data_IF_762489530552
#
_entry.id   IF_762489530552
#
_cell.length_a   1.000
_cell.length_b   1.000
_cell.length_c   1.000
_cell.angle_alpha   90.00
_cell.angle_beta   90.00
_cell.angle_gamma   90.00
#
_symmetry.space_group_name_H-M   'P 1'
#
loop_
_entity.id
_entity.type
_entity.pdbx_description
1 polymer ?
#
# COMPACT_ATOMS: atom_id res chain seq x y z
N UNK A 1 -44.50 6.03 -2.93
CA UNK A 1 -43.21 5.51 -2.36
C UNK A 1 -42.50 4.70 -2.47
N UNK A 2 -41.44 3.91 -3.09
CA UNK A 2 -40.60 2.53 -3.15
C UNK A 2 -39.52 2.66 -1.98
N UNK A 3 -39.87 1.63 -1.29
CA UNK A 3 -38.79 1.65 -0.54
C UNK A 3 -37.59 0.33 -0.83
N UNK A 4 -36.85 0.68 -1.00
CA UNK A 4 -36.02 -0.69 -1.73
C UNK A 4 -35.23 -1.16 -0.11
N UNK A 5 -35.90 -2.42 0.35
CA UNK A 5 -35.18 -2.89 1.22
C UNK A 5 -33.58 -3.52 0.86
N UNK A 6 -32.61 -3.01 1.08
CA UNK A 6 -31.26 -3.26 1.00
C UNK A 6 -31.10 -3.70 2.27
N UNK A 7 -31.29 -5.20 2.59
CA UNK A 7 -30.27 -5.70 3.56
C UNK A 7 -29.20 -6.40 3.16
N UNK A 8 -27.86 -5.83 3.32
CA UNK A 8 -26.80 -5.67 2.98
C UNK A 8 -26.26 -7.30 2.86
N UNK A 9 -25.92 -7.88 1.38
CA UNK A 9 -25.28 -9.12 1.30
C UNK A 9 -24.27 -8.66 0.61
N UNK A 10 -23.84 -7.00 -0.03
CA UNK A 10 -22.28 -7.32 -0.69
C UNK A 10 -22.38 -5.73 -0.04
N UNK A 11 -21.41 -5.65 1.06
CA UNK A 11 -21.24 -4.36 1.92
C UNK A 11 -20.00 -3.38 0.64
N UNK A 12 -19.28 -4.51 -0.02
CA UNK A 12 -18.76 -3.48 -1.06
C UNK A 12 -19.61 -2.54 -1.91
N UNK A 13 -20.46 -3.48 -2.48
CA UNK A 13 -21.44 -2.92 -3.61
C UNK A 13 -22.09 -1.53 -3.13
N UNK A 14 -22.58 -1.84 -1.87
CA UNK A 14 -23.23 -0.90 -1.19
C UNK A 14 -22.66 0.10 -0.79
N UNK A 15 -21.14 -0.08 -0.87
CA UNK A 15 -20.11 1.42 -0.62
C UNK A 15 -20.14 2.07 -1.89
N UNK A 16 -19.98 1.72 -3.04
CA UNK A 16 -19.66 1.82 -4.18
C UNK A 16 -20.80 2.91 -4.74
N UNK A 17 -22.24 2.25 -4.22
CA UNK A 17 -23.68 3.17 -4.30
C UNK A 17 -23.90 4.31 -3.24
N UNK A 18 -23.31 4.63 -2.40
CA UNK A 18 -23.51 5.86 -1.46
C UNK A 18 -24.77 5.44 -1.05
N UNK A 19 -24.96 3.99 -0.75
CA UNK A 19 -25.91 3.38 -0.07
C UNK A 19 -25.68 2.99 1.59
N UNK A 20 -24.23 2.69 2.05
CA UNK A 20 -23.43 2.28 3.39
C UNK A 20 -24.01 3.15 4.19
N UNK A 21 -24.46 2.57 5.39
CA UNK A 21 -25.26 3.47 6.53
C UNK A 21 -23.74 3.60 7.51
N UNK A 22 -22.73 3.01 7.72
CA UNK A 22 -21.92 3.32 8.18
C UNK A 22 -20.59 2.15 7.89
N UNK A 23 -19.36 2.52 7.84
CA UNK A 23 -18.34 1.77 7.91
C UNK A 23 -17.39 2.51 8.84
N UNK A 24 -16.59 1.18 9.53
CA UNK A 24 -15.65 1.62 10.83
C UNK A 24 -14.47 0.34 10.46
N UNK A 25 -12.91 0.94 10.55
CA UNK A 25 -11.75 0.73 10.20
C UNK A 25 -11.26 0.27 11.57
N UNK A 26 -10.30 -0.56 12.03
CA UNK A 26 -9.99 -0.40 13.26
C UNK A 26 -8.28 -0.26 12.58
N UNK A 27 -7.82 0.77 12.82
CA UNK A 27 -6.20 1.03 12.89
C UNK A 27 -5.34 0.80 13.86
N UNK A 28 -5.02 -0.14 13.87
CA UNK A 28 -4.15 -0.29 15.10
C UNK A 28 -3.03 1.02 15.13
N UNK A 29 -2.62 1.33 16.29
CA UNK A 29 -1.65 2.20 17.00
C UNK A 29 -0.40 1.50 16.35
N UNK A 30 0.34 2.42 15.47
CA UNK A 30 1.31 1.59 15.27
C UNK A 30 2.34 2.41 16.64
N UNK A 31 2.99 1.69 17.16
CA UNK A 31 3.53 1.68 18.05
C UNK A 31 4.69 2.99 18.02
N UNK A 32 4.22 3.96 19.39
CA UNK A 32 4.89 5.54 18.80
C UNK A 32 6.19 4.80 19.13
N UNK A 33 7.37 5.43 18.29
CA UNK A 33 8.43 5.09 17.99
C UNK A 33 9.11 4.11 17.21
N UNK A 34 8.63 3.09 16.43
CA UNK A 34 9.14 2.54 15.95
C UNK A 34 9.16 3.26 14.12
N UNK A 35 10.26 3.58 14.01
CA UNK A 35 11.22 4.08 12.83
C UNK A 35 11.53 2.43 12.40
N UNK A 36 11.44 2.38 10.55
CA UNK A 36 12.29 1.98 9.53
C UNK A 36 12.71 2.60 8.52
N UNK A 37 13.65 2.42 7.97
CA UNK A 37 14.34 3.24 6.77
C UNK A 37 14.30 2.19 5.75
N UNK A 38 14.16 2.50 4.98
CA UNK A 38 14.61 1.51 3.84
C UNK A 38 15.30 2.13 2.32
N UNK A 39 16.55 1.54 2.32
CA UNK A 39 17.60 2.64 1.47
C UNK A 39 17.12 1.66 0.14
N UNK A 40 16.99 2.20 -1.08
CA UNK A 40 16.65 1.47 -2.36
C UNK A 40 18.04 2.08 -3.37
N UNK A 41 18.61 1.06 -4.29
CA UNK A 41 19.21 1.45 -5.40
C UNK A 41 18.07 0.86 -6.66
N UNK A 42 18.75 1.97 -7.81
CA UNK A 42 17.82 1.87 -9.07
C UNK A 42 18.60 2.08 -10.09
N UNK A 43 18.80 0.95 -11.41
CA UNK A 43 19.37 1.35 -12.34
C UNK A 43 18.41 0.98 -13.42
N UNK A 44 18.07 1.81 -14.28
CA UNK A 44 17.75 1.64 -15.97
C UNK A 44 18.37 1.92 -17.08
N UNK A 45 18.13 1.06 -17.62
CA UNK A 45 19.12 1.20 -18.88
C UNK A 45 17.36 1.50 -20.31
N UNK A 46 17.90 2.06 -21.20
CA UNK A 46 17.41 2.14 -22.53
C UNK A 46 17.96 1.25 -23.96
N UNK A 47 18.27 0.10 -24.43
CA UNK A 47 18.85 -0.22 -25.14
C UNK A 47 17.87 -0.59 -26.53
N UNK A 48 18.82 0.10 -27.69
CA UNK A 48 18.29 -0.07 -29.03
C UNK A 48 19.01 -1.23 -29.64
N UNK A 49 18.21 -2.13 -29.85
CA UNK A 49 18.79 -3.13 -30.21
C UNK A 49 18.53 -3.27 -32.03
N UNK A 50 17.34 -2.27 -32.57
CA UNK A 50 17.40 -2.31 -34.22
C UNK A 50 16.88 -1.07 -34.21
N UNK A 51 16.80 -0.80 -35.74
CA UNK A 51 15.91 0.86 -35.77
C UNK A 51 14.58 1.02 -34.98
N UNK A 52 13.98 -0.49 -35.02
CA UNK A 52 12.24 -0.62 -34.97
C UNK A 52 12.38 -1.00 -33.51
N UNK A 53 13.44 -1.41 -32.82
CA UNK A 53 13.15 -2.09 -31.15
C UNK A 53 14.36 -1.62 -30.35
N UNK A 54 13.57 -1.15 -29.44
CA UNK A 54 14.48 -0.24 -28.00
C UNK A 54 13.65 -1.16 -27.04
N UNK A 55 14.95 -2.07 -26.06
CA UNK A 55 14.03 -2.76 -24.89
C UNK A 55 14.58 -1.46 -23.55
N UNK A 56 13.60 -1.15 -22.86
CA UNK A 56 13.72 -0.64 -21.27
C UNK A 56 13.63 -1.78 -20.58
N UNK A 57 14.47 -1.71 -19.42
CA UNK A 57 15.29 -2.45 -18.77
C UNK A 57 15.50 -1.57 -17.71
N UNK A 58 14.81 -1.96 -16.38
CA UNK A 58 15.00 -1.69 -14.72
C UNK A 58 15.04 -2.53 -14.00
N UNK A 59 16.10 -2.85 -12.99
CA UNK A 59 16.14 -3.21 -11.77
C UNK A 59 16.41 -2.31 -10.50
N UNK A 60 15.49 -2.52 -9.53
CA UNK A 60 15.20 -1.94 -8.31
C UNK A 60 15.57 -3.03 -7.08
N UNK A 61 16.50 -2.79 -6.44
CA UNK A 61 17.23 -3.24 -4.94
C UNK A 61 16.38 -2.37 -3.89
N UNK A 62 15.74 -3.52 -2.77
CA UNK A 62 15.29 -2.51 -1.83
C UNK A 62 15.97 -3.27 -0.63
N UNK A 63 16.94 -2.14 0.07
CA UNK A 63 16.82 -3.01 1.66
C UNK A 63 16.55 -2.63 2.77
N UNK A 64 15.67 -3.05 3.41
CA UNK A 64 15.05 -2.72 4.66
C UNK A 64 15.62 -2.72 5.51
N UNK A 65 16.01 -1.68 6.34
CA UNK A 65 16.61 -1.65 7.54
C UNK A 65 15.46 -2.44 9.17
N UNK A 66 16.37 -2.50 9.99
CA UNK A 66 15.25 -3.41 11.09
C UNK A 66 14.60 -2.57 11.55
N UNK A 67 13.30 -2.31 12.07
CA UNK A 67 12.30 -1.54 13.32
C UNK A 67 13.18 -1.57 14.09
N UNK A 68 13.29 0.04 14.48
CA UNK A 68 14.58 0.41 15.87
C UNK A 68 13.41 1.03 16.43
N UNK A 69 13.62 0.43 18.10
CA UNK A 69 12.62 1.13 18.94
C UNK A 69 13.05 2.87 19.32
N UNK A 70 12.91 3.65 19.25
CA UNK A 70 13.66 4.45 19.94
C UNK A 70 13.75 4.84 21.26
N UNK A 71 12.82 4.06 22.10
CA UNK A 71 13.11 3.96 23.81
C UNK A 71 13.64 2.53 23.79
N UNK A 72 14.85 2.57 24.35
CA UNK A 72 16.08 1.77 25.04
C UNK A 72 15.05 1.29 26.53
N UNK A 73 14.13 0.62 26.67
CA UNK A 73 13.80 0.04 27.63
C UNK A 73 14.81 -1.25 28.40
N UNK A 74 16.20 -0.92 28.13
CA UNK A 74 17.06 -1.98 29.32
C UNK A 74 16.26 -2.67 29.69
N UNK A 75 15.78 -4.08 30.32
CA UNK A 75 15.05 -4.91 31.21
C UNK A 75 16.43 -4.98 32.14
#
# INVERSE_FOLDING_TARGET
MHFYRLSTGFAYSSFLLGVARSASMYIPLVTAGVRSRVTSFYVQDDWKGRRNLTLNFGLRWDIPTALTEVRQRRR
#
